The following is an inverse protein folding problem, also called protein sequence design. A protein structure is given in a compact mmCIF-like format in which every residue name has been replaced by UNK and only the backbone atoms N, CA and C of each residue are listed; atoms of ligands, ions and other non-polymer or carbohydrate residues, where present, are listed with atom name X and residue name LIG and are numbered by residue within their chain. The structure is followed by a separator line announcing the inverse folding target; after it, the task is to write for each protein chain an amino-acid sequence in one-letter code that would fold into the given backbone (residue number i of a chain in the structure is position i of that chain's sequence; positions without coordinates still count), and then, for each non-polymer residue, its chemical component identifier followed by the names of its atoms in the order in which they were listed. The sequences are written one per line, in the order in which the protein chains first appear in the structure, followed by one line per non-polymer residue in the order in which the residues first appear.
data_IF_641184518313
#
_entry.id   IF_641184518313
#
_cell.length_a   1.000
_cell.length_b   1.000
_cell.length_c   1.000
_cell.angle_alpha   90.00
_cell.angle_beta   90.00
_cell.angle_gamma   90.00
#
_symmetry.space_group_name_H-M   'P 1'
#
loop_
_entity.id
_entity.type
_entity.pdbx_description
1 polymer ?
#
# COMPACT_ATOMS: atom_id res chain seq x y z
N UNK A 1 -2.54 -7.93 4.25
CA UNK A 1 -3.34 -7.05 3.56
C UNK A 1 -4.48 -8.06 4.20
N UNK A 2 -4.84 -8.54 3.50
CA UNK A 2 -6.41 -9.67 3.63
C UNK A 2 -6.82 -9.39 5.01
N UNK A 3 -6.00 -9.01 6.32
CA UNK A 3 -6.50 -8.61 7.51
C UNK A 3 -6.84 -7.09 7.15
N UNK A 4 -6.41 -6.13 6.84
CA UNK A 4 -6.66 -4.89 6.64
C UNK A 4 -7.69 -4.41 6.34
N UNK A 5 -8.11 -5.24 5.14
CA UNK A 5 -9.24 -5.46 3.70
C UNK A 5 -10.30 -5.74 4.73
N UNK A 6 -10.40 -6.70 5.49
CA UNK A 6 -11.72 -7.29 6.61
C UNK A 6 -11.63 -5.99 7.93
N UNK A 7 -11.04 -5.49 7.97
CA UNK A 7 -11.01 -4.38 9.18
C UNK A 7 -11.39 -2.87 8.45
N UNK A 8 -10.95 -2.45 7.89
CA UNK A 8 -11.14 -1.29 6.78
C UNK A 8 -12.64 -1.76 6.29
N UNK A 9 -13.05 -2.47 5.83
CA UNK A 9 -14.65 -3.03 5.02
C UNK A 9 -15.68 -3.15 6.37
N UNK A 10 -15.15 -3.48 7.54
CA UNK A 10 -15.98 -3.55 8.68
C UNK A 10 -16.46 -1.81 9.66
N UNK A 11 -15.47 -1.40 9.85
CA UNK A 11 -14.91 0.00 9.94
C UNK A 11 -15.69 0.83 9.00
N UNK A 12 -15.78 0.89 7.33
CA UNK A 12 -16.76 1.52 7.17
C UNK A 12 -18.38 1.14 6.95
N UNK A 13 -18.44 -0.03 6.80
CA UNK A 13 -20.08 -0.29 7.00
C UNK A 13 -20.55 -0.09 8.29
N UNK A 14 -19.76 0.18 9.81
CA UNK A 14 -19.99 0.73 10.99
C UNK A 14 -20.70 2.02 11.07
N UNK A 15 -19.56 2.84 10.37
CA UNK A 15 -19.34 4.11 10.18
C UNK A 15 -21.25 4.31 8.95
N UNK A 16 -21.27 3.99 7.99
CA UNK A 16 -22.18 4.23 7.02
C UNK A 16 -23.59 3.58 7.96
N UNK A 17 -23.31 2.67 8.66
CA UNK A 17 -24.65 1.57 9.06
C UNK A 17 -25.36 1.03 7.91
N UNK A 18 -26.90 1.08 7.69
CA UNK A 18 -27.48 0.59 7.03
C UNK A 18 -28.06 1.66 6.04
N UNK A 19 -27.76 2.95 5.90
CA UNK A 19 -27.75 4.43 5.39
C UNK A 19 -27.30 3.95 3.87
N UNK A 20 -26.07 3.55 3.70
CA UNK A 20 -25.73 3.43 2.03
C UNK A 20 -24.37 2.79 2.26
N UNK A 21 -25.18 1.73 1.87
CA UNK A 21 -23.95 0.13 1.80
C UNK A 21 -23.15 0.65 0.27
N UNK A 22 -23.54 0.90 -0.04
CA UNK A 22 -22.53 1.03 -1.43
C UNK A 22 -21.60 2.31 -1.63
N UNK A 23 -21.94 3.42 -0.55
CA UNK A 23 -21.23 4.37 -0.49
C UNK A 23 -19.46 3.68 0.57
N UNK A 24 -20.27 2.97 1.53
CA UNK A 24 -19.44 2.46 2.48
C UNK A 24 -18.41 1.62 1.58
N UNK A 25 -18.52 0.72 0.63
CA UNK A 25 -17.57 0.07 0.11
C UNK A 25 -16.73 0.81 -1.09
N UNK A 26 -17.32 1.99 -1.77
CA UNK A 26 -16.48 2.85 -2.25
C UNK A 26 -15.55 3.43 -1.24
N UNK A 27 -15.80 3.95 0.15
CA UNK A 27 -14.66 4.17 0.79
C UNK A 27 -13.67 3.31 1.07
N UNK A 28 -14.18 1.95 1.52
CA UNK A 28 -13.52 1.31 1.72
C UNK A 28 -12.13 1.12 0.44
N UNK A 29 -12.69 0.75 -0.55
CA UNK A 29 -11.65 0.68 -1.59
C UNK A 29 -10.90 2.04 -2.22
N UNK A 30 -11.39 3.22 -1.74
CA UNK A 30 -10.41 4.70 -2.18
C UNK A 30 -9.29 4.69 -0.97
N UNK A 31 -9.83 3.90 -0.13
CA UNK A 31 -8.88 3.79 1.34
C UNK A 31 -7.97 2.81 1.10
N UNK A 32 -8.05 1.85 0.18
CA UNK A 32 -7.22 0.85 0.46
C UNK A 32 -6.90 0.19 -0.74
N UNK A 33 -7.21 0.54 -2.22
CA UNK A 33 -6.64 0.04 -3.34
C UNK A 33 -5.10 0.57 -3.44
N UNK A 34 -5.07 1.96 -3.23
CA UNK A 34 -3.26 2.53 -3.76
C UNK A 34 -2.60 1.66 -2.45
N UNK A 35 -2.74 1.57 -1.57
CA UNK A 35 -2.04 0.80 -0.37
C UNK A 35 -1.66 -0.72 -0.74
N UNK A 36 -2.45 -1.29 -1.02
CA UNK A 36 -2.77 -2.91 -1.22
C UNK A 36 -1.51 -2.84 -2.77
N UNK A 37 -1.83 -1.81 -3.75
CA UNK A 37 -0.61 -1.65 -5.14
C UNK A 37 0.40 -1.54 -4.75
N UNK A 38 0.65 -0.61 -3.58
CA UNK A 38 2.14 -0.61 -2.80
C UNK A 38 2.45 -1.95 -2.38
N UNK A 39 1.86 -2.58 -1.75
CA UNK A 39 2.05 -3.47 -0.77
C UNK A 39 2.62 -4.55 -1.95
N UNK A 40 2.06 -4.85 -3.37
CA UNK A 40 2.31 -5.78 -4.15
C UNK A 40 3.59 -5.43 -4.66
N UNK A 41 3.60 -4.05 -5.15
CA UNK A 41 4.69 -3.88 -5.48
C UNK A 41 6.10 -3.97 -4.43
N UNK A 42 5.88 -3.77 -3.40
CA UNK A 42 6.86 -4.60 -2.35
C UNK A 42 7.29 -5.89 -2.62
N UNK A 43 6.57 -6.66 -2.67
CA UNK A 43 6.73 -7.96 -2.93
C UNK A 43 7.51 -8.06 -4.11
N UNK A 44 7.31 -7.41 -5.25
CA UNK A 44 7.83 -7.90 -5.98
C UNK A 44 9.76 -7.22 -6.04
N UNK A 45 9.69 -6.46 -5.55
CA UNK A 45 10.89 -5.36 -5.24
C UNK A 45 11.94 -6.42 -4.43
N UNK A 46 11.15 -6.66 -3.26
CA UNK A 46 12.08 -8.17 -2.46
C UNK A 46 11.83 -9.19 -3.11
N UNK A 47 11.38 -9.63 -3.60
CA UNK A 47 11.83 -10.92 -4.77
C UNK A 47 12.54 -11.14 -5.35
N UNK A 48 12.90 -9.49 -6.07
CA UNK A 48 14.30 -9.54 -7.10
C UNK A 48 15.38 -9.35 -5.63
N UNK A 49 15.30 -8.48 -4.67
CA UNK A 49 16.28 -8.35 -3.91
C UNK A 49 16.90 -9.65 -3.63
N UNK A 50 15.66 -10.79 -3.19
CA UNK A 50 16.26 -11.88 -2.76
C UNK A 50 16.84 -12.87 -3.55
N UNK A 51 16.45 -12.71 -5.18
CA UNK A 51 17.34 -13.65 -5.91
C UNK A 51 18.49 -13.11 -6.66
N UNK A 52 18.73 -11.93 -6.21
CA UNK A 52 19.85 -11.55 -6.96
C UNK A 52 21.04 -10.60 -5.89
N UNK A 53 20.79 -11.21 -4.98
CA UNK A 53 21.38 -10.87 -3.82
C UNK A 53 23.39 -11.85 -3.59
N UNK A 54 23.71 -10.87 -3.67
CA UNK A 54 24.43 -11.66 -3.61
C UNK A 54 25.43 -12.04 -1.91
N UNK A 55 24.66 -13.02 -1.73
CA UNK A 55 24.97 -14.04 0.20
C UNK A 55 26.19 -13.41 0.68
N UNK A 56 27.57 -13.74 0.07
CA UNK A 56 28.89 -13.82 0.21
C UNK A 56 28.65 -11.99 0.78
N UNK A 57 28.65 -11.53 0.09
CA UNK A 57 28.64 -10.05 0.86
C UNK A 57 27.65 -10.20 1.81
N UNK A 58 26.57 -10.06 1.69
CA UNK A 58 25.08 -9.85 2.62
C UNK A 58 25.56 -10.55 4.17
N UNK A 59 26.31 -11.82 4.19
CA UNK A 59 26.87 -12.52 5.33
C UNK A 59 27.35 -11.79 6.56
N UNK A 60 28.16 -10.57 5.39
CA UNK A 60 29.15 -9.68 6.53
C UNK A 60 28.63 -8.46 6.75
N UNK A 61 27.49 -8.01 6.54
CA UNK A 61 26.78 -7.14 6.94
C UNK A 61 25.27 -7.54 7.04
N UNK A 62 24.62 -8.21 8.04
CA UNK A 62 23.55 -8.43 8.43
C UNK A 62 22.38 -7.03 8.32
N UNK A 63 22.83 -6.01 8.85
CA UNK A 63 22.41 -4.63 8.71
C UNK A 63 20.89 -5.14 7.36
N UNK A 64 21.78 -4.84 5.82
CA UNK A 64 21.22 -4.98 5.23
C UNK A 64 19.59 -6.49 4.48
N UNK A 65 19.80 -7.37 5.78
CA UNK A 65 18.93 -8.42 5.94
C UNK A 65 17.63 -8.01 6.22
N UNK A 66 17.70 -7.05 7.51
CA UNK A 66 16.98 -6.48 8.65
C UNK A 66 15.75 -5.61 7.80
N UNK A 67 15.29 -5.28 7.12
CA UNK A 67 14.57 -4.20 6.51
C UNK A 67 13.60 -4.52 5.17
N UNK A 68 13.13 -6.06 5.16
CA UNK A 68 12.54 -6.42 3.79
C UNK A 68 10.89 -5.54 4.25
N UNK A 69 10.37 -4.92 5.36
CA UNK A 69 9.29 -4.40 5.77
C UNK A 69 9.35 -2.93 6.29
N UNK A 70 9.31 -2.18 5.37
CA UNK A 70 9.14 -0.69 5.88
C UNK A 70 8.03 -0.29 7.17
N UNK A 71 8.23 0.78 7.95
CA UNK A 71 7.32 1.22 9.10
C UNK A 71 6.25 1.18 8.51
N UNK A 72 5.65 1.99 7.30
CA UNK A 72 4.12 2.24 6.96
C UNK A 72 3.80 1.58 6.60
N UNK A 73 4.43 0.12 6.25
CA UNK A 73 3.46 -1.39 5.84
C UNK A 73 3.53 -1.62 7.48
N UNK A 74 3.73 -2.03 7.93
CA UNK A 74 4.52 -2.98 9.21
C UNK A 74 3.76 -2.13 10.68
N UNK A 75 3.57 -1.00 10.65
CA UNK A 75 3.03 -0.02 11.78
C UNK A 75 1.70 0.09 11.35
N UNK A 76 1.24 0.62 10.43
CA UNK A 76 -0.33 0.65 10.04
C UNK A 76 -1.50 0.31 11.14
N UNK A 77 -2.41 0.87 11.45
CA UNK A 77 -3.65 0.72 11.90
C UNK A 77 -4.55 0.89 10.76
N UNK A 78 -5.08 -0.20 10.40
CA UNK A 78 -6.60 0.37 9.24
C UNK A 78 -7.44 0.88 9.90
N UNK A 79 -7.81 0.51 10.95
CA UNK A 79 -8.79 0.57 11.92
C UNK A 79 -9.48 1.72 11.97
N UNK A 80 -8.34 2.13 12.76
CA UNK A 80 -7.94 3.99 12.57
C UNK A 80 -8.00 4.87 11.82
N UNK A 81 -7.48 4.37 10.93
CA UNK A 81 -7.25 5.53 9.55
C UNK A 81 -8.52 4.71 8.90
N UNK A 82 -9.35 4.33 8.78
CA UNK A 82 -10.48 3.78 7.89
C UNK A 82 -11.43 4.86 8.51
N UNK A 83 -11.61 5.14 10.45
CA UNK A 83 -12.69 6.26 11.25
C UNK A 83 -11.96 7.55 10.77
N UNK A 84 -10.65 7.50 11.19
CA UNK A 84 -10.47 9.02 11.05
C UNK A 84 -10.57 9.62 9.69
N UNK A 85 -10.45 8.72 8.34
CA UNK A 85 -10.47 9.08 7.20
C UNK A 85 -12.23 9.43 6.05
N UNK A 86 -12.87 8.52 7.04
CA UNK A 86 -14.33 8.12 6.12
C UNK A 86 -15.12 9.16 5.68
N UNK A 87 -15.26 10.18 6.41
CA UNK A 87 -16.38 11.68 6.20
C UNK A 87 -15.53 12.25 4.93
N UNK A 88 -13.96 12.68 5.19
CA UNK A 88 -13.31 13.07 4.23
C UNK A 88 -13.26 12.41 2.80
N UNK A 89 -13.22 11.39 2.83
CA UNK A 89 -13.34 9.97 1.64
C UNK A 89 -14.37 10.65 0.93
N UNK A 90 -16.08 10.28 2.01
CA UNK A 90 -16.94 10.24 1.39
C UNK A 90 -17.47 11.29 0.88
N UNK A 91 -17.17 12.71 1.48
CA UNK A 91 -17.31 13.90 0.61
C UNK A 91 -16.11 13.86 -0.80
N UNK A 92 -15.12 13.53 -0.52
CA UNK A 92 -14.47 13.35 -1.86
C UNK A 92 -15.41 12.25 -2.65
N UNK A 93 -16.02 11.74 -2.44
CA UNK A 93 -17.01 10.46 -3.15
C UNK A 93 -17.94 11.22 -3.90
N UNK A 94 -18.74 11.96 -2.66
CA UNK A 94 -20.09 12.61 -3.41
C UNK A 94 -19.93 13.69 -4.34
N UNK A 95 -18.95 14.48 -3.92
CA UNK A 95 -19.01 15.63 -3.69
C UNK A 95 -17.88 16.76 -4.30
N UNK A 96 -16.33 15.91 -4.94
CA UNK A 96 -15.64 15.92 -5.60
C UNK A 96 -14.67 16.69 -4.44
N UNK A 97 -14.87 16.79 -3.70
CA UNK A 97 -13.67 17.59 -2.71
C UNK A 97 -12.42 16.98 -2.37
N UNK A 98 -11.24 17.57 -2.57
CA UNK A 98 -9.93 17.20 -2.42
C UNK A 98 -9.96 15.70 -1.41
N UNK A 99 -8.92 15.13 -1.90
CA UNK A 99 -8.87 13.53 -0.68
C UNK A 99 -7.37 13.19 -1.16
N UNK A 100 -6.39 12.75 -0.61
CA UNK A 100 -5.51 12.23 -0.68
C UNK A 100 -5.19 11.30 0.52
N UNK A 101 -4.88 10.21 0.85
CA UNK A 101 -4.99 9.11 1.35
C UNK A 101 -3.02 9.67 1.69
N UNK A 102 -2.85 8.73 3.11
CA UNK A 102 -1.56 8.57 3.78
C UNK A 102 -1.20 7.45 4.36
N UNK A 103 -2.00 6.63 4.09
CA UNK A 103 -1.45 5.25 4.53
C UNK A 103 -0.35 4.57 3.39
N UNK A 104 -0.03 5.44 2.46
CA UNK A 104 0.99 4.45 1.47
C UNK A 104 2.44 5.14 1.53
N UNK A 105 3.43 4.58 0.93
CA UNK A 105 4.96 4.82 1.06
C UNK A 105 4.81 6.66 0.93
N UNK A 106 5.96 7.25 1.96
CA UNK A 106 6.02 8.58 2.27
C UNK A 106 6.16 9.25 1.57
N UNK A 107 5.80 10.05 0.57
CA UNK A 107 6.27 11.16 -0.94
C UNK A 107 6.08 10.41 -1.99
N UNK A 108 5.54 9.08 -2.26
CA UNK A 108 4.80 8.25 -3.05
C UNK A 108 3.83 8.79 -3.66
N UNK A 109 3.63 8.81 -5.17
CA UNK A 109 2.07 9.39 -5.82
C UNK A 109 1.97 8.43 -6.62
N UNK A 110 0.36 7.41 -6.24
CA UNK A 110 0.29 6.29 -6.90
C UNK A 110 0.14 6.79 -8.59
N UNK A 111 0.79 5.86 -9.19
CA UNK A 111 0.85 5.73 -10.90
C UNK A 111 0.42 4.56 -10.87
N UNK A 112 -0.19 4.46 -11.66
CA UNK A 112 -1.09 3.02 -12.31
C UNK A 112 -0.05 2.16 -12.89
N UNK A 113 0.26 1.11 -12.48
CA UNK A 113 1.09 -0.32 -12.76
C UNK A 113 0.50 -1.66 -13.41
N UNK A 114 1.38 -2.28 -13.65
CA UNK A 114 1.04 -3.80 -14.23
C UNK A 114 2.19 -4.66 -13.77
N UNK A 115 1.47 -6.08 -13.69
CA UNK A 115 2.66 -7.02 -13.39
C UNK A 115 3.69 -6.98 -14.64
N UNK A 116 3.42 -6.48 -15.82
CA UNK A 116 4.87 -6.73 -16.78
C UNK A 116 5.73 -5.53 -16.77
N UNK A 117 5.35 -4.40 -15.56
CA UNK A 117 6.50 -3.21 -15.54
C UNK A 117 8.01 -4.07 -14.35
N UNK A 118 7.25 -4.68 -13.14
CA UNK A 118 8.66 -5.00 -12.60
C UNK A 118 8.52 -6.24 -13.18
N UNK A 119 8.17 -7.65 -14.11
CA UNK A 119 8.93 -8.41 -14.51
C UNK A 119 9.70 -8.16 -15.78
N UNK A 120 9.59 -6.69 -16.39
CA UNK A 120 10.70 -6.12 -17.06
C UNK A 120 11.76 -5.84 -16.70
N UNK A 121 11.76 -5.21 -15.55
CA UNK A 121 12.86 -4.67 -14.89
C UNK A 121 13.50 -5.41 -14.35
N UNK A 122 12.80 -6.90 -13.71
CA UNK A 122 13.83 -7.76 -13.57
C UNK A 122 14.28 -8.74 -15.04
N UNK A 123 14.13 -8.76 -15.67
CA UNK A 123 14.69 -8.99 -17.25
C UNK A 123 16.06 -8.09 -17.30
N UNK A 124 15.36 -6.88 -17.51
CA UNK A 124 16.70 -5.82 -18.06
C UNK A 124 18.17 -6.53 -16.71
N UNK A 125 17.79 -6.93 -15.74
CA UNK A 125 18.57 -6.95 -14.54
C UNK A 125 18.53 -5.60 -13.54
N UNK A 126 17.30 -5.14 -13.60
CA UNK A 126 17.10 -4.33 -12.61
C UNK A 126 16.31 -4.32 -11.40
N UNK A 127 15.89 -3.38 -10.45
CA UNK A 127 14.14 -3.17 -10.09
C UNK A 127 13.55 -1.89 -10.20
N UNK A 128 12.25 -1.91 -10.33
CA UNK A 128 11.22 -0.88 -11.07
C UNK A 128 11.44 0.05 -9.61
N UNK A 129 12.02 0.95 -10.13
CA UNK A 129 12.04 2.23 -9.60
C UNK A 129 10.88 3.34 -9.01
N UNK A 130 9.97 3.50 -8.32
CA UNK A 130 9.06 4.48 -7.79
C UNK A 130 9.96 5.86 -6.71
N UNK A 131 9.70 6.83 -6.89
CA UNK A 131 9.67 7.85 -6.20
C UNK A 131 8.96 7.67 -4.91
N UNK A 132 9.58 8.25 -3.66
CA UNK A 132 9.01 8.19 -2.10
C UNK A 132 10.04 7.88 -1.73
N UNK A 133 9.40 7.05 -0.78
CA UNK A 133 10.68 6.70 1.03
C UNK A 133 9.91 5.27 1.11
N UNK A 134 10.67 4.52 0.41
CA UNK A 134 9.91 2.84 0.58
C UNK A 134 11.02 1.81 1.68
N UNK A 135 12.08 2.68 2.62
CA UNK A 135 12.54 2.14 3.51
C UNK A 135 12.38 1.79 5.28
#
# INVERSE_FOLDING_TARGET
MHMEDGITLAACLQVTRKDDIPLAAWVYNKLHFERVSCAQGVGFKNRENWHCTNWEVMLEDSKVLGKLVSDWLAKHNSEKHAYENYDACAKHIKEGMPFTDTNICQGYIYEPWTVQDPVNAANEGGIMQDTGNWS
#
